data_IF_250549296978
#
_entry.id   IF_250549296978
#
_cell.length_a   1.000
_cell.length_b   1.000
_cell.length_c   1.000
_cell.angle_alpha   90.00
_cell.angle_beta   90.00
_cell.angle_gamma   90.00
#
_symmetry.space_group_name_H-M   'P 1'
#
loop_
_entity.id
_entity.type
_entity.pdbx_description
1 polymer ?
#
# COMPACT_ATOMS: atom_id res chain seq x y z
N UNK A 1 -19.62 -16.36 -4.99
CA UNK A 1 -21.40 -16.04 -4.02
C UNK A 1 -21.38 -14.51 -3.27
N UNK A 2 -21.89 -13.53 -3.48
CA UNK A 2 -22.16 -12.62 -2.64
C UNK A 2 -22.88 -12.65 -1.21
N UNK A 3 -22.64 -12.10 0.18
CA UNK A 3 -22.46 -12.58 1.30
C UNK A 3 -24.08 -11.51 1.68
N UNK A 4 -25.31 -12.69 1.72
CA UNK A 4 -26.60 -11.48 2.09
C UNK A 4 -26.86 -12.09 3.26
N UNK A 5 -27.61 -10.73 4.02
CA UNK A 5 -27.72 -10.68 5.39
C UNK A 5 -29.58 -11.83 5.57
N UNK A 6 -29.44 -12.83 5.78
CA UNK A 6 -30.34 -13.74 5.72
C UNK A 6 -32.01 -12.63 6.34
N UNK A 7 -31.61 -11.74 7.42
CA UNK A 7 -32.62 -11.06 8.61
C UNK A 7 -33.30 -9.90 7.68
N UNK A 8 -32.28 -9.02 7.30
CA UNK A 8 -32.60 -8.01 6.78
C UNK A 8 -32.21 -7.83 5.20
N UNK A 9 -31.83 -8.71 4.29
CA UNK A 9 -31.46 -8.23 3.13
C UNK A 9 -30.31 -7.92 2.64
N UNK A 10 -29.55 -7.30 3.69
CA UNK A 10 -28.18 -6.33 3.24
C UNK A 10 -27.24 -7.05 2.60
N UNK A 11 -26.89 -6.36 1.61
CA UNK A 11 -25.48 -7.71 0.96
C UNK A 11 -24.12 -6.47 1.36
N UNK A 12 -23.18 -7.66 1.55
CA UNK A 12 -21.69 -7.51 2.07
C UNK A 12 -21.11 -7.73 0.98
N UNK A 13 -20.58 -6.96 0.71
CA UNK A 13 -19.59 -6.91 -0.39
C UNK A 13 -17.74 -6.77 -0.16
N UNK A 14 -16.90 -7.82 -0.19
CA UNK A 14 -15.76 -7.22 -0.71
C UNK A 14 -15.06 -6.90 -1.44
N UNK A 15 -14.69 -5.85 -0.96
CA UNK A 15 -13.64 -4.76 -1.37
C UNK A 15 -12.50 -4.99 -1.63
N UNK A 16 -11.38 -4.88 -3.05
CA UNK A 16 -10.30 -4.64 -2.83
C UNK A 16 -9.51 -4.19 -1.83
N UNK A 17 -8.41 -4.72 -1.06
CA UNK A 17 -7.42 -3.56 -0.43
C UNK A 17 -6.58 -2.62 -1.52
N UNK A 18 -6.43 -1.33 -1.08
CA UNK A 18 -5.34 -0.43 -1.83
C UNK A 18 -4.33 -0.57 -1.17
N UNK A 19 -3.29 -0.63 -1.24
CA UNK A 19 -1.46 -0.53 -1.48
C UNK A 19 -0.81 0.44 -1.83
N UNK A 20 -0.76 1.70 -0.96
CA UNK A 20 0.66 2.57 -1.90
C UNK A 20 1.46 2.30 -1.42
N UNK A 21 2.48 3.53 -2.35
CA UNK A 21 3.98 3.41 -1.72
C UNK A 21 4.49 4.14 -2.75
N UNK A 22 6.29 4.19 -2.85
CA UNK A 22 6.85 5.27 -3.38
C UNK A 22 8.03 5.06 -3.60
N UNK A 23 8.17 4.71 -5.07
CA UNK A 23 9.79 4.88 -5.59
C UNK A 23 10.58 6.41 -5.16
N UNK A 24 11.14 6.25 -4.63
CA UNK A 24 12.00 7.29 -3.66
C UNK A 24 13.43 7.44 -4.91
N UNK A 25 13.78 8.44 -5.40
CA UNK A 25 15.09 8.83 -6.28
C UNK A 25 15.76 10.01 -5.52
N UNK A 26 17.39 9.74 -4.92
CA UNK A 26 18.06 10.77 -4.54
C UNK A 26 19.53 10.35 -4.81
N UNK A 27 19.89 11.48 -5.41
CA UNK A 27 21.27 11.71 -5.88
C UNK A 27 21.85 10.22 -6.65
N UNK A 28 20.88 9.68 -7.66
CA UNK A 28 21.20 8.77 -9.28
C UNK A 28 20.77 7.68 -8.19
N UNK A 29 20.17 7.26 -6.99
CA UNK A 29 20.12 5.80 -5.80
C UNK A 29 18.61 5.78 -5.29
N UNK A 30 18.05 4.76 -5.14
CA UNK A 30 16.67 4.17 -5.07
C UNK A 30 16.62 3.53 -3.44
N UNK A 31 15.72 4.93 -2.41
CA UNK A 31 15.41 4.32 -1.34
C UNK A 31 14.46 2.65 -1.45
N UNK A 32 15.11 2.16 -0.41
CA UNK A 32 14.65 0.53 -0.11
C UNK A 32 14.78 0.59 1.19
N UNK A 33 13.58 -0.31 1.91
CA UNK A 33 13.04 -0.87 3.09
C UNK A 33 13.73 -2.30 3.17
N UNK A 34 14.38 -2.46 3.98
CA UNK A 34 14.61 -3.79 4.59
C UNK A 34 13.70 -4.39 5.27
N UNK A 35 12.80 -5.59 4.91
CA UNK A 35 11.47 -5.97 5.91
C UNK A 35 12.24 -7.19 7.08
N UNK A 36 11.47 -6.27 8.33
CA UNK A 36 11.58 -7.06 9.93
C UNK A 36 10.81 -8.03 10.15
N UNK A 37 9.99 -8.22 9.22
CA UNK A 37 8.70 -9.19 9.66
C UNK A 37 8.37 -10.02 8.31
N UNK A 38 7.96 -11.46 8.58
CA UNK A 38 7.44 -12.72 7.69
C UNK A 38 6.18 -11.85 7.09
N UNK A 39 5.76 -12.06 5.64
CA UNK A 39 6.55 -12.99 5.02
C UNK A 39 7.57 -12.01 4.32
N UNK A 40 8.70 -12.42 3.86
CA UNK A 40 9.62 -12.13 3.05
C UNK A 40 11.04 -11.33 4.14
N UNK A 41 10.79 -11.79 5.54
CA UNK A 41 11.93 -11.32 6.45
C UNK A 41 13.47 -11.05 5.65
N UNK A 42 14.33 -9.65 5.87
CA UNK A 42 15.18 -9.43 5.29
C UNK A 42 15.61 -9.30 3.76
N UNK A 43 14.26 -9.05 2.79
CA UNK A 43 14.34 -9.10 1.35
C UNK A 43 14.26 -7.57 1.68
N UNK A 44 14.53 -6.68 0.36
CA UNK A 44 14.27 -5.37 0.17
C UNK A 44 13.18 -4.88 -0.89
N UNK A 45 12.16 -3.90 0.03
CA UNK A 45 11.13 -3.80 -0.72
C UNK A 45 11.27 -1.79 -0.83
N UNK A 46 9.94 -1.52 -1.76
CA UNK A 46 9.62 0.31 -1.56
C UNK A 46 8.78 0.17 -0.74
N UNK A 47 8.75 1.46 -0.09
CA UNK A 47 8.04 1.78 1.20
C UNK A 47 6.76 1.90 0.85
N UNK A 48 6.38 1.04 1.50
CA UNK A 48 4.12 0.91 0.78
C UNK A 48 3.44 0.27 2.16
N UNK A 49 2.09 0.30 2.19
CA UNK A 49 1.51 -0.11 3.22
C UNK A 49 -0.07 0.00 3.11
N UNK A 50 -0.69 -0.14 3.33
CA UNK A 50 -2.37 -0.01 3.24
C UNK A 50 -3.07 1.46 2.99
N UNK A 51 -3.63 1.98 2.24
CA UNK A 51 -4.37 2.91 1.78
C UNK A 51 -5.33 3.56 3.13
N UNK A 52 -5.42 4.33 3.89
CA UNK A 52 -6.45 4.27 4.78
C UNK A 52 -7.27 4.97 4.40
N UNK A 53 -8.74 4.93 5.10
CA UNK A 53 -10.21 5.67 4.96
C UNK A 53 -9.79 7.55 5.15
N UNK A 54 -9.90 8.31 4.05
CA UNK A 54 -10.00 9.85 4.51
C UNK A 54 -8.76 10.06 3.24
N UNK A 55 -7.80 9.42 2.91
CA UNK A 55 -6.37 9.62 2.57
C UNK A 55 -6.55 9.31 0.49
N UNK A 56 -5.80 10.55 0.50
CA UNK A 56 -5.61 10.20 -1.21
C UNK A 56 -4.10 9.56 -1.83
N UNK A 57 -3.83 8.78 -2.24
CA UNK A 57 -2.95 7.79 -2.78
C UNK A 57 -1.92 8.22 -2.69
N UNK A 58 -1.36 9.47 -2.62
CA UNK A 58 -0.50 10.50 -2.96
C UNK A 58 -0.11 10.52 -0.81
N UNK A 59 -0.97 10.86 -0.32
CA UNK A 59 -1.01 11.58 1.05
C UNK A 59 -0.90 9.76 1.71
N UNK A 60 -1.42 8.77 1.56
CA UNK A 60 -0.98 7.35 2.10
C UNK A 60 0.31 7.38 1.61
N UNK A 61 1.17 6.69 0.11
CA UNK A 61 2.33 6.74 -0.27
C UNK A 61 2.92 7.33 0.91
N UNK A 62 2.92 9.04 0.90
CA UNK A 62 4.02 9.88 1.56
C UNK A 62 3.87 9.55 2.85
N UNK A 63 2.90 8.83 3.70
CA UNK A 63 2.73 8.65 5.11
C UNK A 63 3.91 7.06 5.38
N UNK A 64 3.88 6.43 4.30
CA UNK A 64 4.24 4.84 4.58
C UNK A 64 5.37 5.20 4.43
N UNK A 65 5.92 5.96 3.04
CA UNK A 65 7.68 6.67 3.73
C UNK A 65 8.29 6.74 4.39
N UNK A 66 7.32 8.01 5.25
CA UNK A 66 7.84 8.75 6.62
C UNK A 66 8.02 7.29 7.61
N UNK A 67 6.97 6.62 7.55
CA UNK A 67 6.76 5.05 8.47
C UNK A 67 7.57 4.79 8.69
N UNK A 68 8.33 4.27 7.48
CA UNK A 68 8.80 2.85 7.31
C UNK A 68 10.66 3.45 6.69
N UNK A 69 10.77 4.15 6.50
CA UNK A 69 12.09 4.75 6.55
C UNK A 69 12.41 6.11 6.57
N UNK A 70 11.99 6.87 7.78
CA UNK A 70 11.41 8.11 8.26
C UNK A 70 12.40 9.35 6.89
N UNK A 71 11.54 9.23 6.05
CA UNK A 71 11.83 10.00 4.22
C UNK A 71 10.62 10.61 4.72
N UNK A 72 10.97 12.16 4.57
CA UNK A 72 9.74 13.08 3.99
C UNK A 72 10.31 13.31 2.30
N UNK A 73 9.26 13.45 1.53
CA UNK A 73 9.34 13.14 0.35
C UNK A 73 8.15 14.16 -0.35
N UNK A 74 8.47 14.80 -1.57
CA UNK A 74 7.68 14.96 -2.63
C UNK A 74 6.86 14.24 -3.85
N UNK A 75 5.36 14.10 -3.16
CA UNK A 75 5.22 13.11 -4.84
C UNK A 75 4.97 14.03 -5.90
N UNK A 76 5.48 13.77 -7.07
CA UNK A 76 5.73 14.08 -8.22
C UNK A 76 4.57 13.88 -9.39
N UNK A 77 4.42 12.49 -9.34
CA UNK A 77 3.83 11.55 -10.04
C UNK A 77 3.09 10.17 -9.90
N UNK A 78 2.07 10.03 -10.16
CA UNK A 78 1.86 8.26 -10.32
C UNK A 78 2.93 7.68 -11.29
N UNK A 79 3.82 6.34 -10.74
CA UNK A 79 4.34 5.71 -11.70
C UNK A 79 3.89 4.02 -12.07
N UNK A 80 3.12 3.53 -11.04
CA UNK A 80 2.94 2.26 -11.71
C UNK A 80 1.44 2.01 -10.81
N UNK A 81 0.59 1.05 -11.28
CA UNK A 81 -0.69 0.51 -11.73
C UNK A 81 -0.70 -1.39 -11.03
N UNK A 82 -0.41 -1.80 -10.34
CA UNK A 82 -1.07 -3.03 -10.49
C UNK A 82 -2.21 -3.63 -10.22
N UNK A 83 -3.03 -4.27 -10.87
CA UNK A 83 -3.67 -5.39 -9.88
C UNK A 83 -3.28 -6.93 -9.53
N UNK A 84 -3.17 -7.29 -8.35
CA UNK A 84 -2.59 -8.35 -7.64
C UNK A 84 -4.32 -9.11 -6.82
N UNK A 85 -4.68 -9.85 -7.96
CA UNK A 85 -5.97 -10.95 -7.69
C UNK A 85 -6.16 -11.76 -6.66
N UNK A 86 -4.88 -12.25 -6.63
CA UNK A 86 -4.67 -13.35 -5.52
C UNK A 86 -3.69 -13.72 -4.69
N UNK A 87 -3.51 -12.32 -4.09
CA UNK A 87 -2.56 -12.08 -2.70
C UNK A 87 -3.84 -12.10 -1.61
N UNK A 88 -4.03 -12.94 -0.96
CA UNK A 88 -5.07 -13.15 0.41
C UNK A 88 -4.72 -11.49 1.22
N UNK A 89 -5.99 -11.44 1.38
CA UNK A 89 -6.13 -10.04 2.08
C UNK A 89 -7.70 -10.68 2.95
#
# INVERSE_FOLDING_TARGET
MRAVCSSCGRVHYENPKMVVGCLVEHDNKVLLCRRKIEPAYGLWTLPAGYLEVGESAAEGASRETLEEACADVEIVSPFAQLDIPLIGQ
#
